data_IF_125693950404
#
_entry.id   IF_125693950404
#
_cell.length_a   1.000
_cell.length_b   1.000
_cell.length_c   1.000
_cell.angle_alpha   90.00
_cell.angle_beta   90.00
_cell.angle_gamma   90.00
#
_symmetry.space_group_name_H-M   'P 1'
#
loop_
_entity.id
_entity.type
_entity.pdbx_description
1 polymer ?
#
# COMPACT_ATOMS: atom_id res chain seq x y z
N UNK A 1 44.28 5.13 7.28
CA UNK A 1 42.79 5.33 7.66
C UNK A 1 42.13 6.73 7.29
N UNK A 2 41.48 7.46 6.89
CA UNK A 2 40.80 8.81 7.25
C UNK A 2 40.39 8.57 7.86
N UNK A 3 41.37 9.71 9.17
CA UNK A 3 41.11 10.09 10.64
C UNK A 3 40.37 11.06 9.96
N UNK A 4 39.69 11.93 11.30
CA UNK A 4 38.53 12.96 11.53
C UNK A 4 39.37 14.15 10.71
N UNK A 5 40.50 14.44 10.70
CA UNK A 5 41.22 15.54 10.66
C UNK A 5 41.63 15.90 9.43
N UNK A 6 41.78 14.34 8.45
CA UNK A 6 41.85 14.58 6.65
C UNK A 6 40.37 14.67 6.68
N UNK A 7 39.43 14.49 7.22
CA UNK A 7 37.88 14.48 6.81
C UNK A 7 37.83 15.88 7.09
N UNK A 8 38.04 16.71 7.82
CA UNK A 8 37.59 17.76 8.22
C UNK A 8 38.71 18.87 7.10
N UNK A 9 39.41 18.67 7.04
CA UNK A 9 40.49 19.68 5.68
C UNK A 9 39.79 19.05 4.82
N UNK A 10 39.00 18.02 4.25
CA UNK A 10 38.66 18.38 2.89
C UNK A 10 37.77 19.08 2.66
N UNK A 11 36.69 18.76 4.08
CA UNK A 11 35.28 19.79 4.25
C UNK A 11 35.75 21.37 4.01
N UNK A 12 37.05 20.96 4.66
CA UNK A 12 37.18 22.97 4.49
C UNK A 12 37.83 23.34 3.15
N UNK A 13 37.94 22.66 2.06
CA UNK A 13 38.61 22.69 0.77
C UNK A 13 37.10 22.59 -0.06
N UNK A 14 36.14 21.74 0.12
CA UNK A 14 34.57 22.12 -0.55
C UNK A 14 34.14 23.11 -0.03
N UNK A 15 34.12 24.09 0.95
CA UNK A 15 33.27 25.08 1.25
C UNK A 15 34.26 25.73 1.06
N UNK A 16 35.50 26.07 0.59
CA UNK A 16 36.05 27.27 0.18
C UNK A 16 35.90 27.35 -1.28
N UNK A 17 35.48 26.45 -2.11
CA UNK A 17 35.44 26.13 -3.31
C UNK A 17 33.58 26.34 -3.64
N UNK A 18 32.96 25.66 -2.77
CA UNK A 18 31.23 26.14 -3.32
C UNK A 18 31.04 27.04 -2.53
N UNK A 19 31.52 27.50 -1.09
CA UNK A 19 30.67 28.09 0.17
C UNK A 19 29.67 27.46 1.06
N UNK A 20 29.74 27.51 2.43
CA UNK A 20 29.31 27.10 3.63
C UNK A 20 27.40 27.18 3.12
N UNK A 21 26.94 28.06 2.47
CA UNK A 21 25.58 28.13 2.28
C UNK A 21 25.16 26.73 1.46
N UNK A 22 26.28 26.47 0.07
CA UNK A 22 25.65 25.70 -0.79
C UNK A 22 25.47 24.33 -0.51
N UNK A 23 25.68 24.02 -0.20
CA UNK A 23 26.19 22.09 0.97
C UNK A 23 24.72 22.37 1.35
N UNK A 24 23.93 22.97 2.48
CA UNK A 24 22.69 22.99 2.72
C UNK A 24 21.66 23.20 1.89
N UNK A 25 22.19 23.89 1.00
CA UNK A 25 20.73 24.44 0.01
C UNK A 25 20.71 23.06 -1.16
N UNK A 26 21.98 22.31 -1.64
CA UNK A 26 22.13 20.86 -2.45
C UNK A 26 20.72 20.27 -1.95
N UNK A 27 21.75 20.10 -0.28
CA UNK A 27 20.88 18.52 0.81
C UNK A 27 19.71 19.18 0.95
N UNK A 28 19.11 20.38 0.64
CA UNK A 28 17.45 20.74 0.95
C UNK A 28 16.65 20.38 -0.96
N UNK A 29 17.72 20.58 -1.77
CA UNK A 29 17.02 20.21 -2.67
C UNK A 29 16.75 18.93 -3.16
N UNK A 30 17.69 17.99 -3.03
CA UNK A 30 17.88 16.33 -3.61
C UNK A 30 17.29 16.01 -1.70
N UNK A 31 17.13 16.14 -0.68
CA UNK A 31 15.70 15.81 -0.15
C UNK A 31 14.24 16.03 -0.03
N UNK A 32 14.38 16.49 -0.75
CA UNK A 32 12.64 16.98 -1.07
C UNK A 32 12.50 16.21 -2.44
N UNK A 33 13.23 16.15 -3.51
CA UNK A 33 13.78 15.25 -4.58
C UNK A 33 13.14 13.87 -4.36
N UNK A 34 14.05 13.17 -2.97
CA UNK A 34 14.25 12.04 -2.71
C UNK A 34 13.01 11.44 -1.92
N UNK A 35 12.48 12.74 -0.84
CA UNK A 35 11.42 12.49 -0.33
C UNK A 35 9.86 12.58 -1.32
N UNK A 36 9.62 12.68 -2.61
CA UNK A 36 9.28 13.07 -2.87
C UNK A 36 9.19 11.79 -4.23
N UNK A 37 9.96 11.14 -4.59
CA UNK A 37 10.62 10.21 -5.24
C UNK A 37 10.11 8.78 -4.47
N UNK A 38 10.32 9.12 -3.04
CA UNK A 38 9.79 7.77 -2.08
C UNK A 38 8.12 7.76 -1.98
N UNK A 39 7.44 9.24 -1.95
CA UNK A 39 6.05 9.44 -2.42
C UNK A 39 5.50 8.67 -3.46
N UNK A 40 5.96 9.13 -4.90
CA UNK A 40 5.61 8.51 -6.29
C UNK A 40 5.94 7.09 -5.93
N UNK A 41 7.00 6.34 -5.48
CA UNK A 41 7.56 4.99 -5.48
C UNK A 41 6.92 4.19 -4.65
N UNK A 42 6.32 4.81 -3.77
CA UNK A 42 5.38 3.88 -2.72
C UNK A 42 4.07 3.21 -3.40
N UNK A 43 3.74 2.39 -3.76
CA UNK A 43 2.53 1.82 -3.99
C UNK A 43 1.79 1.99 -2.71
N UNK A 44 0.49 2.66 -3.31
CA UNK A 44 -0.51 2.36 -1.88
C UNK A 44 -0.71 1.37 -1.48
N UNK A 45 -0.52 1.14 -0.01
CA UNK A 45 -0.80 -0.05 0.49
C UNK A 45 -1.30 -0.71 -0.08
N UNK A 46 -1.64 -2.06 -0.30
CA UNK A 46 -1.94 -2.72 -0.66
C UNK A 46 -3.42 -3.06 0.04
N UNK A 47 -3.48 -2.99 0.87
CA UNK A 47 -5.17 -2.93 1.66
C UNK A 47 -5.77 -1.91 0.80
N UNK A 48 -5.32 -1.04 0.19
CA UNK A 48 -6.87 -0.22 -0.52
C UNK A 48 -6.54 -0.38 -2.03
N UNK A 49 -5.94 -1.15 -2.66
CA UNK A 49 -6.62 -1.37 -3.96
C UNK A 49 -6.66 -2.86 -3.71
N UNK A 50 -6.58 -4.13 -2.73
CA UNK A 50 -6.94 -5.20 -2.62
C UNK A 50 -8.74 -4.95 -2.44
N UNK A 51 -8.83 -4.35 -1.12
CA UNK A 51 -9.77 -4.67 -0.47
C UNK A 51 -11.14 -3.92 -1.77
N UNK A 52 -11.08 -3.05 -2.32
CA UNK A 52 -12.06 -2.97 -3.19
C UNK A 52 -12.14 -3.89 -4.28
N UNK A 53 -11.68 -4.92 -4.63
CA UNK A 53 -11.42 -5.16 -5.53
C UNK A 53 -12.24 -6.68 -5.02
N UNK A 54 -11.87 -7.14 -4.00
CA UNK A 54 -12.20 -8.30 -3.23
C UNK A 54 -13.69 -7.79 -2.68
N UNK A 55 -14.05 -6.78 -2.32
CA UNK A 55 -15.15 -6.65 -2.17
C UNK A 55 -16.25 -6.09 -3.22
N UNK A 56 -15.60 -5.79 -4.41
CA UNK A 56 -16.18 -5.83 -5.36
C UNK A 56 -16.77 -7.12 -6.18
N UNK A 57 -16.15 -8.18 -5.83
CA UNK A 57 -16.00 -9.68 -6.14
C UNK A 57 -17.13 -10.17 -4.93
N UNK A 58 -16.81 -10.15 -3.39
CA UNK A 58 -18.02 -10.49 -2.68
C UNK A 58 -19.39 -10.26 -2.97
N UNK A 59 -19.68 -8.69 -3.55
CA UNK A 59 -21.01 -8.32 -3.63
C UNK A 59 -21.95 -8.99 -4.60
N UNK A 60 -20.94 -9.08 -5.77
CA UNK A 60 -20.87 -10.14 -7.34
C UNK A 60 -21.51 -11.01 -6.65
N UNK A 61 -20.74 -11.91 -6.08
CA UNK A 61 -21.26 -13.37 -5.59
C UNK A 61 -22.53 -13.28 -4.66
N UNK A 62 -22.79 -12.54 -3.49
CA UNK A 62 -23.58 -12.33 -2.64
C UNK A 62 -24.83 -11.93 -3.54
N UNK A 63 -24.90 -11.19 -4.76
CA UNK A 63 -26.27 -10.78 -6.09
C UNK A 63 -26.42 -11.86 -6.73
N UNK A 64 -25.66 -12.81 -7.07
CA UNK A 64 -25.92 -14.02 -7.98
C UNK A 64 -26.28 -15.23 -7.11
N UNK A 65 -26.16 -15.37 -5.58
CA UNK A 65 -26.40 -16.34 -4.67
C UNK A 65 -27.96 -15.97 -3.93
N UNK A 66 -28.33 -14.35 -4.49
CA UNK A 66 -29.45 -13.91 -3.77
C UNK A 66 -29.61 -13.20 -2.26
N UNK A 67 -28.13 -13.15 -1.80
CA UNK A 67 -28.13 -12.98 -0.52
C UNK A 67 -27.96 -11.42 -0.55
N UNK A 68 -29.34 -11.12 0.71
CA UNK A 68 -28.80 -9.72 0.93
C UNK A 68 -27.99 -9.00 2.05
N UNK A 69 -27.79 -7.79 1.41
CA UNK A 69 -26.29 -7.62 2.12
C UNK A 69 -26.57 -6.12 2.28
N UNK A 70 -27.49 -5.59 2.48
CA UNK A 70 -27.76 -3.81 3.07
C UNK A 70 -27.74 -4.27 4.57
N UNK A 71 -26.71 -3.33 5.48
CA UNK A 71 -27.08 -3.19 6.60
C UNK A 71 -26.25 -4.77 7.68
N UNK A 72 -25.54 -5.12 6.90
CA UNK A 72 -24.33 -6.38 7.50
C UNK A 72 -23.46 -5.97 7.33
N UNK A 73 -22.49 -6.61 8.29
CA UNK A 73 -20.69 -6.53 7.93
C UNK A 73 -20.37 -7.54 7.25
N UNK A 74 -19.20 -7.05 6.88
CA UNK A 74 -18.16 -7.78 5.61
C UNK A 74 -18.20 -9.20 5.72
N UNK A 75 -17.93 -9.77 7.45
CA UNK A 75 -17.86 -11.05 7.94
C UNK A 75 -19.39 -11.87 7.61
N UNK A 76 -20.21 -11.31 8.40
CA UNK A 76 -21.50 -11.51 7.77
C UNK A 76 -21.84 -11.84 6.30
N UNK A 77 -21.69 -11.28 5.82
CA UNK A 77 -21.62 -11.63 4.27
C UNK A 77 -21.20 -12.58 3.75
N UNK A 78 -19.50 -12.68 4.20
CA UNK A 78 -18.95 -13.96 4.05
C UNK A 78 -19.78 -14.79 4.25
N UNK A 79 -19.97 -15.21 5.90
CA UNK A 79 -20.54 -16.26 6.13
C UNK A 79 -21.69 -16.69 5.90
N UNK A 80 -22.78 -15.95 5.31
CA UNK A 80 -24.44 -15.99 4.44
C UNK A 80 -24.01 -16.54 3.02
N UNK A 81 -22.89 -16.18 2.59
CA UNK A 81 -22.53 -16.54 0.82
C UNK A 81 -21.93 -18.00 1.41
N UNK A 82 -20.94 -18.62 2.12
CA UNK A 82 -20.95 -19.51 2.31
C UNK A 82 -21.38 -21.07 2.71
N UNK A 83 -22.61 -20.69 3.62
CA UNK A 83 -24.08 -21.00 3.70
C UNK A 83 -24.75 -21.16 2.77
N UNK A 84 -25.40 -20.31 1.72
CA UNK A 84 -25.66 -20.30 0.64
C UNK A 84 -25.12 -20.93 -0.31
N UNK A 85 -23.71 -21.47 -0.24
CA UNK A 85 -23.18 -22.09 -1.66
C UNK A 85 -23.03 -23.85 -1.08
N UNK A 86 -23.23 -23.98 0.35
CA UNK A 86 -23.44 -25.08 1.21
C UNK A 86 -24.63 -25.91 0.65
N UNK A 87 -25.78 -25.20 0.99
CA UNK A 87 -27.24 -25.62 0.73
C UNK A 87 -27.41 -26.01 -0.74
N UNK A 88 -27.18 -25.07 -1.41
CA UNK A 88 -27.33 -25.26 -2.83
C UNK A 88 -26.39 -26.61 -3.54
N UNK A 89 -25.50 -26.83 -3.24
CA UNK A 89 -24.70 -28.16 -3.29
C UNK A 89 -24.98 -29.08 -2.49
N UNK A 90 -26.47 -29.41 -1.52
CA UNK A 90 -26.58 -30.40 -1.17
C UNK A 90 -27.75 -30.46 -1.56
N UNK A 91 -28.67 -29.62 -2.68
CA UNK A 91 -29.91 -29.66 -3.34
C UNK A 91 -29.39 -30.45 -4.82
N UNK A 92 -28.18 -30.29 -5.37
CA UNK A 92 -27.81 -30.59 -6.22
C UNK A 92 -27.23 -32.07 -6.16
N UNK A 93 -26.77 -32.56 -5.08
CA UNK A 93 -26.57 -34.12 -4.79
C UNK A 93 -27.39 -35.30 -4.58
N UNK A 94 -28.80 -34.06 -4.29
CA UNK A 94 -30.20 -35.35 -3.55
C UNK A 94 -31.02 -35.49 -5.10
N UNK A 95 -30.54 -34.56 -6.64
CA UNK A 95 -31.33 -35.14 -7.85
C UNK A 95 -30.52 -36.06 -8.68
N UNK A 96 -29.59 -36.49 -8.08
CA UNK A 96 -28.45 -37.70 -9.26
C UNK A 96 -28.71 -38.94 -8.26
#
# INVERSE_FOLDING_TARGET
>A
MLGATELLVLFFIVLLLFGPKKIPEIARTLGAAVREFRRASTPMPAADVGRRRDEELLLKVAKELGVEVEGRSVDEVVEAIIKAARERKELRRGAN
#
